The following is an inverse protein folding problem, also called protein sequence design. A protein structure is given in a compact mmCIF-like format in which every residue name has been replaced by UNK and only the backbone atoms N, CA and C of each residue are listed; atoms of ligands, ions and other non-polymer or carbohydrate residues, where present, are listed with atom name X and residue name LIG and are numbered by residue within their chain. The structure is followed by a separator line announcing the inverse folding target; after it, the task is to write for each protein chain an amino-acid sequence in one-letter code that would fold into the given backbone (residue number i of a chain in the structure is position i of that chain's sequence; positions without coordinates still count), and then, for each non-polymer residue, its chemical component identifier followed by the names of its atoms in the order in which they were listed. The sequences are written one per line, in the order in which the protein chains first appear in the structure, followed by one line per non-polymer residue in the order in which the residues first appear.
data_IF_760654528994
#
_entry.id   IF_760654528994
#
_cell.length_a   1.000
_cell.length_b   1.000
_cell.length_c   1.000
_cell.angle_alpha   90.00
_cell.angle_beta   90.00
_cell.angle_gamma   90.00
#
_symmetry.space_group_name_H-M   'P 1'
#
loop_
_entity.id
_entity.type
_entity.pdbx_description
1 polymer ?
#
# COMPACT_ATOMS: atom_id res chain seq x y z
N UNK A 1 6.60 40.85 -28.42
CA UNK A 1 7.67 39.94 -27.88
C UNK A 1 6.76 38.08 -27.69
N UNK A 2 7.33 37.21 -28.49
CA UNK A 2 6.65 35.88 -28.69
C UNK A 2 6.79 35.35 -27.54
N UNK A 3 5.59 34.36 -27.14
CA UNK A 3 5.84 33.56 -25.91
C UNK A 3 5.09 32.34 -26.33
N UNK A 4 5.54 31.29 -25.70
CA UNK A 4 4.90 29.99 -25.47
C UNK A 4 3.68 29.85 -24.83
N UNK A 5 2.73 29.29 -25.00
CA UNK A 5 1.71 28.84 -24.44
C UNK A 5 0.55 27.40 -24.34
N UNK A 6 -0.43 27.36 -23.06
CA UNK A 6 -0.79 26.12 -23.40
C UNK A 6 -2.16 26.10 -24.14
N UNK A 7 -1.92 24.83 -24.89
CA UNK A 7 -3.30 25.78 -26.08
C UNK A 7 -4.44 25.10 -25.76
N UNK A 8 -4.44 24.28 -24.81
CA UNK A 8 -5.69 23.77 -23.64
C UNK A 8 -6.58 24.63 -23.10
N UNK A 9 -5.60 25.29 -22.05
CA UNK A 9 -6.12 26.51 -21.46
C UNK A 9 -5.78 28.09 -21.72
N UNK A 10 -4.70 28.60 -22.95
CA UNK A 10 -4.07 29.08 -23.07
C UNK A 10 -3.18 30.30 -22.42
N UNK A 11 -3.14 29.60 -21.35
CA UNK A 11 -1.96 29.94 -20.06
C UNK A 11 -0.46 30.47 -20.66
N UNK A 12 -0.13 30.83 -20.23
CA UNK A 12 1.96 31.15 -20.38
C UNK A 12 2.30 30.63 -20.08
N UNK A 13 3.41 29.53 -20.79
CA UNK A 13 4.15 27.97 -20.15
C UNK A 13 5.29 28.46 -19.82
N UNK A 14 5.70 28.19 -18.81
CA UNK A 14 7.57 28.61 -17.69
C UNK A 14 7.94 27.12 -17.80
N UNK A 15 6.97 25.98 -18.34
CA UNK A 15 7.78 24.77 -18.24
C UNK A 15 6.81 24.04 -18.93
N UNK A 16 6.92 22.79 -19.16
CA UNK A 16 6.01 21.75 -19.92
C UNK A 16 6.25 20.44 -19.87
N UNK A 17 5.79 19.63 -18.89
CA UNK A 17 5.85 18.17 -18.23
C UNK A 17 5.11 17.34 -19.25
N UNK A 18 5.93 16.65 -19.43
CA UNK A 18 5.16 15.71 -20.42
C UNK A 18 6.09 13.81 -19.50
N UNK A 19 5.01 12.44 -20.10
CA UNK A 19 5.58 11.63 -19.93
C UNK A 19 5.78 10.73 -21.14
N UNK A 20 6.69 9.93 -21.36
CA UNK A 20 6.82 8.74 -22.28
C UNK A 20 5.49 8.61 -22.75
N UNK A 21 5.24 8.89 -24.40
CA UNK A 21 4.00 8.54 -25.09
C UNK A 21 3.04 9.50 -24.60
N UNK A 22 2.60 10.86 -23.53
CA UNK A 22 1.78 11.22 -23.83
C UNK A 22 2.22 12.49 -24.76
N UNK A 23 1.18 12.76 -25.52
CA UNK A 23 1.14 13.71 -26.15
C UNK A 23 0.44 15.65 -25.60
N UNK A 24 1.35 16.70 -25.31
CA UNK A 24 0.59 17.77 -25.66
C UNK A 24 0.59 18.76 -26.75
N UNK A 25 -0.27 19.39 -26.49
CA UNK A 25 0.04 20.76 -27.46
C UNK A 25 -0.07 22.27 -27.04
N UNK A 26 1.57 22.57 -27.66
CA UNK A 26 1.90 23.95 -27.00
C UNK A 26 1.59 24.89 -28.38
N UNK A 27 1.20 26.11 -28.32
CA UNK A 27 0.98 26.98 -28.94
C UNK A 27 2.02 28.07 -28.91
N UNK A 28 2.39 28.80 -29.94
CA UNK A 28 3.78 30.37 -29.61
C UNK A 28 2.74 31.24 -30.69
N UNK A 29 2.67 32.39 -30.20
CA UNK A 29 2.10 33.77 -30.12
C UNK A 29 3.21 34.11 -31.01
N UNK A 30 3.06 34.82 -31.49
CA UNK A 30 3.79 36.47 -32.54
C UNK A 30 4.99 36.05 -33.28
N UNK A 31 5.46 36.47 -33.41
CA UNK A 31 7.12 36.61 -35.04
C UNK A 31 7.91 37.49 -34.46
N UNK A 32 8.63 37.52 -35.24
CA UNK A 32 9.87 38.65 -35.11
C UNK A 32 9.73 39.61 -35.26
N UNK A 33 10.63 40.97 -35.68
CA UNK A 33 10.30 42.23 -35.45
C UNK A 33 9.30 42.62 -37.00
N UNK A 34 9.41 42.27 -38.18
CA UNK A 34 9.03 42.55 -39.11
C UNK A 34 7.50 41.84 -39.37
N UNK A 35 7.59 40.88 -38.39
CA UNK A 35 6.20 39.61 -38.62
C UNK A 35 6.02 38.45 -39.12
N UNK A 36 7.48 37.85 -39.35
CA UNK A 36 7.54 36.47 -40.06
C UNK A 36 7.51 35.62 -39.10
N UNK A 37 7.64 34.42 -39.35
CA UNK A 37 7.16 32.92 -38.58
C UNK A 37 8.54 32.68 -38.00
N UNK A 38 8.83 32.12 -36.65
CA UNK A 38 9.70 32.01 -35.99
C UNK A 38 10.55 30.33 -35.94
N UNK A 39 11.24 30.30 -36.51
CA UNK A 39 11.89 29.06 -36.04
C UNK A 39 11.66 28.45 -34.68
N UNK A 40 10.95 26.89 -34.61
CA UNK A 40 11.25 25.87 -33.65
C UNK A 40 11.84 24.81 -33.27
N UNK A 41 12.28 24.74 -32.05
CA UNK A 41 13.44 23.92 -32.44
C UNK A 41 13.15 23.08 -30.45
N UNK A 42 13.50 21.32 -30.31
CA UNK A 42 13.32 20.75 -29.66
C UNK A 42 14.54 19.86 -29.98
N UNK A 43 15.15 19.20 -28.54
CA UNK A 43 16.05 17.48 -29.04
C UNK A 43 14.87 16.89 -28.97
N UNK A 44 14.92 15.96 -30.31
CA UNK A 44 13.91 15.41 -31.35
C UNK A 44 14.33 14.07 -30.86
N UNK A 45 15.64 13.09 -29.62
CA UNK A 45 15.60 12.23 -29.19
C UNK A 45 14.85 11.95 -28.74
N UNK A 46 14.57 13.07 -27.58
CA UNK A 46 13.51 13.37 -26.15
C UNK A 46 12.11 13.34 -26.75
N UNK A 47 11.73 14.44 -27.41
CA UNK A 47 10.49 15.07 -27.12
C UNK A 47 10.42 14.99 -29.29
N UNK A 48 9.67 14.36 -29.91
CA UNK A 48 8.81 14.44 -31.04
C UNK A 48 8.23 15.68 -31.23
N UNK A 49 8.18 16.57 -31.86
CA UNK A 49 7.58 18.01 -32.18
C UNK A 49 7.03 17.47 -33.86
N UNK A 50 5.55 17.55 -33.83
CA UNK A 50 5.10 17.94 -35.00
C UNK A 50 4.20 19.32 -34.86
N UNK A 51 4.35 20.03 -35.81
CA UNK A 51 3.47 21.08 -36.35
C UNK A 51 2.12 20.64 -36.78
N UNK A 52 1.05 21.54 -36.11
CA UNK A 52 -0.04 21.44 -36.61
C UNK A 52 -0.72 22.78 -37.39
N UNK A 53 -1.51 22.62 -37.90
CA UNK A 53 -1.99 23.80 -39.28
C UNK A 53 -2.36 25.01 -38.45
N UNK A 54 -1.41 26.18 -39.17
CA UNK A 54 -0.69 27.18 -38.37
C UNK A 54 -2.41 28.13 -38.42
N UNK A 55 -2.34 29.00 -37.08
CA UNK A 55 -3.49 29.86 -37.28
C UNK A 55 -3.28 31.24 -37.78
N UNK A 56 -3.86 32.52 -37.99
CA UNK A 56 -3.47 33.90 -38.37
C UNK A 56 -2.50 34.18 -36.63
N UNK A 57 -1.36 34.45 -36.65
CA UNK A 57 -0.61 34.65 -35.85
C UNK A 57 -0.21 33.76 -34.21
N UNK A 58 -0.95 32.54 -35.05
CA UNK A 58 -0.35 31.57 -33.95
C UNK A 58 0.18 30.52 -34.61
N UNK A 59 0.89 29.81 -33.69
CA UNK A 59 1.31 27.92 -34.62
C UNK A 59 1.43 27.43 -33.03
N UNK A 60 0.99 26.20 -33.91
CA UNK A 60 0.81 24.96 -32.75
C UNK A 60 1.74 23.70 -33.26
N UNK A 61 1.96 23.20 -32.03
CA UNK A 61 3.13 22.45 -31.68
C UNK A 61 2.58 21.07 -31.02
N UNK A 62 2.51 19.69 -31.74
CA UNK A 62 2.15 18.76 -31.01
C UNK A 62 3.30 18.22 -30.32
N UNK A 63 3.74 17.84 -28.96
CA UNK A 63 4.85 17.58 -28.29
C UNK A 63 4.87 15.97 -28.04
N UNK A 64 4.99 14.92 -28.10
CA UNK A 64 5.41 13.70 -28.03
C UNK A 64 6.57 13.61 -27.05
N UNK A 65 6.63 12.71 -26.00
CA UNK A 65 7.37 12.55 -25.14
C UNK A 65 8.27 10.80 -25.51
N UNK A 66 9.43 10.92 -26.38
CA UNK A 66 9.91 9.79 -26.73
C UNK A 66 10.69 8.81 -25.67
N UNK A 67 11.55 9.84 -24.33
CA UNK A 67 12.36 8.73 -23.48
C UNK A 67 12.18 9.71 -22.41
N UNK A 68 12.46 8.99 -21.39
CA UNK A 68 12.70 10.69 -20.44
C UNK A 68 13.68 10.84 -20.30
N UNK A 69 13.91 12.41 -19.99
CA UNK A 69 14.55 13.33 -19.85
C UNK A 69 14.74 14.40 -19.66
N UNK A 70 15.26 15.46 -19.99
CA UNK A 70 14.97 17.06 -20.02
C UNK A 70 15.68 17.62 -21.21
N UNK A 71 14.95 18.41 -21.74
CA UNK A 71 14.19 19.08 -23.32
C UNK A 71 14.28 20.58 -23.02
N UNK A 72 14.66 21.21 -24.20
CA UNK A 72 14.31 22.88 -24.17
C UNK A 72 13.60 23.15 -25.09
N UNK A 73 12.53 23.77 -25.07
CA UNK A 73 12.02 24.03 -26.34
C UNK A 73 12.24 25.53 -26.79
N UNK A 74 12.57 26.13 -27.83
CA UNK A 74 13.35 27.00 -28.46
C UNK A 74 12.38 28.05 -29.52
N UNK A 75 12.00 29.18 -29.25
CA UNK A 75 11.57 30.09 -30.68
C UNK A 75 12.46 31.14 -30.82
N UNK A 76 13.17 30.51 -32.26
CA UNK A 76 14.06 31.84 -32.75
C UNK A 76 13.91 32.69 -34.43
N UNK A 77 14.74 33.77 -34.45
CA UNK A 77 14.65 33.72 -35.75
C UNK A 77 16.28 34.32 -35.99
N UNK A 78 16.85 33.55 -36.94
CA UNK A 78 18.44 33.61 -37.35
C UNK A 78 19.19 32.76 -35.78
N UNK A 79 20.15 34.09 -35.14
CA UNK A 79 20.73 33.84 -33.87
C UNK A 79 20.22 33.78 -32.82
N UNK A 80 19.00 34.34 -32.23
CA UNK A 80 18.41 35.16 -31.80
C UNK A 80 17.39 34.43 -30.83
N UNK A 81 16.95 33.72 -29.73
CA UNK A 81 15.41 33.34 -29.13
C UNK A 81 14.66 34.73 -29.25
N UNK A 82 13.61 34.44 -30.09
CA UNK A 82 12.20 35.54 -29.57
C UNK A 82 11.29 35.33 -28.82
N UNK A 83 11.68 33.93 -27.94
CA UNK A 83 10.94 33.83 -26.57
C UNK A 83 11.56 33.44 -25.92
N UNK A 84 10.91 33.41 -24.63
CA UNK A 84 11.86 32.57 -23.41
C UNK A 84 12.27 31.38 -23.38
N UNK A 85 12.62 30.76 -23.78
CA UNK A 85 12.85 29.46 -23.58
C UNK A 85 12.30 28.76 -22.37
N UNK A 86 11.58 27.42 -23.18
CA UNK A 86 10.51 26.39 -22.08
C UNK A 86 11.31 25.23 -21.53
N UNK A 87 11.93 24.90 -20.41
CA UNK A 87 12.14 23.21 -20.09
C UNK A 87 10.89 22.38 -20.14
N UNK A 88 11.39 21.25 -20.91
CA UNK A 88 10.51 19.96 -21.62
C UNK A 88 10.81 18.86 -20.76
N UNK A 89 10.63 18.64 -19.77
CA UNK A 89 10.62 17.64 -18.47
C UNK A 89 9.91 16.54 -18.69
N UNK A 90 10.53 15.26 -20.16
CA UNK A 90 9.67 14.04 -19.95
C UNK A 90 10.11 12.79 -19.38
N UNK A 91 9.27 12.65 -18.26
CA UNK A 91 9.14 11.34 -17.24
C UNK A 91 8.86 10.41 -17.92
N UNK A 92 8.55 9.11 -16.81
CA UNK A 92 8.62 8.02 -17.53
C UNK A 92 6.81 7.99 -17.68
N UNK A 93 6.27 6.86 -18.05
CA UNK A 93 4.96 6.74 -18.42
C UNK A 93 4.58 6.11 -16.99
N UNK A 94 3.67 7.02 -16.39
CA UNK A 94 2.90 6.55 -15.41
C UNK A 94 0.84 6.66 -15.79
N UNK A 95 0.75 5.69 -16.34
CA UNK A 95 -0.11 5.44 -16.61
C UNK A 95 -1.14 4.88 -15.69
N UNK A 96 -1.33 5.35 -14.73
CA UNK A 96 -2.60 4.80 -13.95
C UNK A 96 -3.73 5.84 -14.22
N UNK A 97 -5.03 5.33 -15.03
CA UNK A 97 -5.74 6.25 -15.23
C UNK A 97 -6.97 6.96 -14.52
N UNK A 98 -7.55 7.71 -14.32
CA UNK A 98 -7.68 8.32 -13.06
C UNK A 98 -8.99 7.24 -12.63
N UNK A 99 -9.63 7.05 -12.90
CA UNK A 99 -10.81 5.56 -12.66
C UNK A 99 -9.73 4.81 -11.52
N UNK A 100 -8.46 4.31 -12.10
CA UNK A 100 -7.70 3.32 -11.51
C UNK A 100 -7.47 3.81 -9.85
N UNK A 101 -6.85 5.58 -10.33
CA UNK A 101 -6.81 6.05 -9.05
C UNK A 101 -8.05 6.06 -8.00
N UNK A 102 -8.88 6.15 -7.71
CA UNK A 102 -9.89 5.50 -7.57
C UNK A 102 -10.11 4.17 -6.76
N UNK A 103 -9.88 3.54 -7.67
CA UNK A 103 -9.68 1.86 -7.11
C UNK A 103 -8.55 1.44 -6.31
N UNK A 104 -7.76 2.13 -6.32
CA UNK A 104 -6.63 1.90 -5.68
C UNK A 104 -6.56 2.92 -3.79
N UNK A 105 -7.23 3.93 -4.08
CA UNK A 105 -7.98 4.58 -2.78
C UNK A 105 -8.88 3.91 -1.99
N UNK A 106 -9.84 3.19 -3.09
CA UNK A 106 -10.87 1.98 -2.56
C UNK A 106 -9.86 0.93 -1.50
N UNK A 107 -8.92 0.41 -2.24
CA UNK A 107 -8.28 -1.15 -1.49
C UNK A 107 -7.30 -0.34 -0.39
N UNK A 108 -6.77 0.68 -0.11
CA UNK A 108 -6.35 1.31 0.93
C UNK A 108 -7.14 1.97 1.80
N UNK A 109 -8.22 2.71 1.72
CA UNK A 109 -9.17 2.95 2.35
C UNK A 109 -9.44 1.48 3.40
N UNK A 110 -10.13 0.68 2.63
CA UNK A 110 -10.64 -1.03 3.20
C UNK A 110 -9.56 -1.45 3.91
N UNK A 111 -8.28 -1.32 3.34
CA UNK A 111 -7.28 -1.67 4.55
C UNK A 111 -7.21 -1.11 5.80
N UNK A 112 -7.01 -0.17 5.58
CA UNK A 112 -6.77 1.37 6.91
C UNK A 112 -8.34 0.95 7.76
N UNK A 113 -9.48 0.51 7.28
CA UNK A 113 -10.43 -0.15 7.85
C UNK A 113 -10.15 -0.33 9.26
N UNK A 114 -9.51 -1.39 9.09
CA UNK A 114 -8.60 -2.46 9.62
C UNK A 114 -8.12 -2.21 11.11
N UNK A 115 -6.97 -0.78 10.74
CA UNK A 115 -6.29 -0.20 11.31
C UNK A 115 -6.84 -0.25 12.96
N UNK A 116 -6.10 -0.68 13.96
CA UNK A 116 -6.53 -0.28 15.34
C UNK A 116 -7.90 -1.14 15.71
N UNK A 117 -8.36 -1.69 15.08
CA UNK A 117 -10.01 -2.53 15.30
C UNK A 117 -9.54 -4.63 14.82
N UNK A 118 -8.75 -4.76 13.79
CA UNK A 118 -8.89 -6.21 13.56
C UNK A 118 -7.32 -6.57 14.24
N UNK A 119 -6.76 -7.87 14.54
CA UNK A 119 -6.13 -8.41 15.29
C UNK A 119 -5.21 -9.45 14.17
N UNK A 120 -4.36 -9.66 14.50
CA UNK A 120 -3.37 -10.83 13.65
C UNK A 120 -3.42 -11.65 14.34
N UNK A 121 -3.28 -12.80 13.06
CA UNK A 121 -3.74 -14.19 13.67
C UNK A 121 -2.81 -14.50 12.49
N UNK A 122 -1.80 -15.82 12.38
CA UNK A 122 -1.37 -16.32 11.35
C UNK A 122 -2.49 -17.32 10.65
N UNK A 123 -2.16 -17.82 9.51
CA UNK A 123 -3.15 -18.20 8.29
C UNK A 123 -4.73 -17.99 8.09
N UNK A 124 -4.69 -16.78 8.74
CA UNK A 124 -6.06 -15.73 8.81
C UNK A 124 -5.99 -15.17 7.70
N UNK A 125 -7.47 -14.86 6.93
CA UNK A 125 -7.78 -14.07 5.82
C UNK A 125 -8.66 -13.30 5.85
N UNK A 126 -9.26 -12.52 7.17
CA UNK A 126 -10.00 -11.61 7.54
C UNK A 126 -11.32 -11.76 7.94
N UNK A 127 -11.28 -13.31 8.30
CA UNK A 127 -12.44 -13.82 9.18
C UNK A 127 -12.26 -13.85 10.48
N UNK A 128 -13.84 -13.17 11.14
CA UNK A 128 -14.20 -13.43 12.23
C UNK A 128 -14.02 -14.68 12.76
N UNK A 129 -13.95 -15.42 13.91
CA UNK A 129 -14.23 -16.63 14.55
C UNK A 129 -15.39 -17.03 14.58
N UNK A 130 -15.58 -18.35 13.99
CA UNK A 130 -16.54 -18.96 13.45
C UNK A 130 -17.98 -18.67 12.37
N UNK A 131 -17.39 -17.27 11.28
CA UNK A 131 -18.06 -16.30 10.61
C UNK A 131 -17.56 -16.58 9.30
N UNK A 132 -18.12 -16.41 8.50
CA UNK A 132 -17.58 -17.33 6.95
C UNK A 132 -17.12 -15.72 6.01
N UNK A 133 -16.99 -14.57 6.57
CA UNK A 133 -16.63 -13.14 6.08
C UNK A 133 -15.14 -13.14 6.21
N UNK A 134 -14.40 -14.34 5.59
CA UNK A 134 -13.02 -13.76 5.18
C UNK A 134 -12.78 -13.93 3.56
N UNK A 135 -11.78 -13.69 3.10
CA UNK A 135 -11.17 -13.68 1.99
C UNK A 135 -11.89 -15.00 1.37
N UNK A 136 -12.51 -14.89 0.38
CA UNK A 136 -13.06 -15.84 -0.76
C UNK A 136 -12.25 -17.28 -0.77
N UNK A 137 -11.27 -17.64 -0.85
CA UNK A 137 -10.07 -18.33 -0.56
C UNK A 137 -10.01 -19.15 0.44
N UNK A 138 -10.25 -18.44 1.51
CA UNK A 138 -10.23 -18.68 3.02
C UNK A 138 -11.25 -17.87 3.85
N UNK A 139 -12.23 -18.53 3.50
CA UNK A 139 -13.53 -17.40 3.76
C UNK A 139 -13.86 -17.37 5.36
N UNK A 140 -13.56 -18.87 6.19
CA UNK A 140 -13.93 -19.34 6.98
C UNK A 140 -12.78 -20.14 8.49
N UNK A 141 -12.12 -19.64 8.37
CA UNK A 141 -10.45 -20.24 8.92
C UNK A 141 -10.46 -20.34 10.45
N UNK A 142 -10.66 -19.15 10.32
CA UNK A 142 -10.53 -18.64 11.78
C UNK A 142 -11.33 -19.23 12.98
N UNK A 143 -11.16 -19.95 14.22
CA UNK A 143 -12.13 -20.50 15.31
C UNK A 143 -11.69 -20.11 16.61
N UNK A 144 -13.23 -20.03 17.45
CA UNK A 144 -12.90 -19.13 18.68
C UNK A 144 -12.57 -20.86 19.75
N UNK A 145 -11.09 -20.02 20.68
CA UNK A 145 -10.85 -21.67 21.41
C UNK A 145 -12.32 -21.78 22.48
N UNK A 146 -11.96 -22.74 23.04
CA UNK A 146 -13.56 -22.87 24.22
C UNK A 146 -12.15 -22.03 25.85
N UNK A 147 -13.24 -21.69 26.42
CA UNK A 147 -12.75 -20.81 27.10
C UNK A 147 -12.17 -21.54 28.41
N UNK A 148 -11.08 -21.37 28.92
CA UNK A 148 -10.04 -22.24 29.85
C UNK A 148 -9.23 -21.10 30.97
N UNK A 149 -9.77 -21.23 31.88
CA UNK A 149 -9.19 -20.80 33.18
C UNK A 149 -8.46 -20.59 34.08
N UNK A 150 -7.29 -21.75 33.35
CA UNK A 150 -6.11 -22.81 33.69
C UNK A 150 -5.03 -21.99 33.61
N UNK A 151 -4.67 -21.30 35.02
CA UNK A 151 -3.33 -20.38 35.33
C UNK A 151 -2.23 -20.95 33.99
N UNK A 152 -2.05 -22.01 33.62
CA UNK A 152 -0.70 -22.36 32.78
C UNK A 152 -1.29 -22.06 31.31
N UNK A 153 -2.28 -22.40 31.17
CA UNK A 153 -2.82 -22.65 29.65
C UNK A 153 -4.39 -21.49 29.48
N UNK A 154 -4.03 -20.51 30.01
CA UNK A 154 -5.69 -19.38 29.85
C UNK A 154 -6.00 -19.33 28.51
N UNK A 155 -7.23 -19.39 28.23
CA UNK A 155 -7.67 -18.77 27.08
C UNK A 155 -9.02 -18.00 26.89
N UNK A 156 -9.10 -17.34 27.27
CA UNK A 156 -10.51 -16.18 27.59
C UNK A 156 -11.00 -15.76 26.11
N UNK A 157 -11.78 -15.90 25.65
CA UNK A 157 -12.33 -14.92 24.15
C UNK A 157 -11.46 -15.46 23.33
N UNK A 158 -10.30 -16.48 23.16
CA UNK A 158 -9.22 -16.45 22.21
C UNK A 158 -9.49 -16.93 21.05
N UNK A 159 -9.28 -16.41 19.65
CA UNK A 159 -9.23 -16.79 18.26
C UNK A 159 -8.07 -17.56 18.19
N UNK A 160 -8.27 -18.63 17.56
CA UNK A 160 -6.98 -19.71 16.44
C UNK A 160 -7.33 -19.93 15.22
N UNK A 161 -6.09 -20.67 14.86
CA UNK A 161 -6.34 -21.44 13.58
C UNK A 161 -4.84 -22.62 13.84
N UNK A 162 -5.73 -23.66 12.79
CA UNK A 162 -4.64 -25.01 13.04
C UNK A 162 -3.73 -24.81 11.40
N UNK A 163 -3.82 -23.86 10.66
CA UNK A 163 -3.08 -23.73 9.57
C UNK A 163 -1.04 -23.74 9.49
N UNK A 164 -0.58 -24.57 9.73
CA UNK A 164 0.69 -24.54 9.84
C UNK A 164 1.21 -25.12 11.06
N UNK A 165 0.05 -25.53 11.99
CA UNK A 165 0.00 -25.78 13.16
C UNK A 165 -0.47 -24.78 14.28
N UNK A 166 -1.09 -25.33 15.44
CA UNK A 166 -2.18 -24.69 16.61
C UNK A 166 -1.47 -22.74 16.60
N UNK A 167 -2.03 -21.65 16.02
CA UNK A 167 -1.71 -20.27 15.99
C UNK A 167 -3.03 -19.66 17.00
N UNK A 168 -2.96 -19.15 18.03
CA UNK A 168 -3.38 -18.40 18.65
C UNK A 168 -3.46 -16.59 18.69
N UNK A 169 -4.34 -16.20 18.75
CA UNK A 169 -4.14 -14.78 18.61
C UNK A 169 -3.73 -13.84 20.11
N UNK A 170 -2.80 -13.18 20.04
CA UNK A 170 -2.59 -12.43 21.02
C UNK A 170 -3.18 -11.05 21.38
N UNK A 171 -4.37 -10.80 21.13
CA UNK A 171 -5.10 -9.42 20.93
C UNK A 171 -4.77 -8.42 20.74
N UNK A 172 -3.80 -8.09 20.04
CA UNK A 172 -3.13 -6.63 20.20
C UNK A 172 -2.61 -6.43 21.70
N UNK A 173 -1.78 -7.67 22.41
CA UNK A 173 -1.62 -6.92 23.54
C UNK A 173 -0.81 -5.88 23.71
N UNK A 174 0.22 -5.51 23.08
CA UNK A 174 0.76 -4.46 22.95
C UNK A 174 0.23 -2.94 22.78
N UNK A 175 -1.17 -3.07 22.85
CA UNK A 175 -1.75 -1.99 22.99
C UNK A 175 -2.64 -1.76 23.80
N UNK A 176 -2.65 -2.85 25.02
CA UNK A 176 -3.31 -2.62 26.51
C UNK A 176 -1.87 -2.62 27.39
N UNK A 177 -2.85 -2.62 28.97
CA UNK A 177 -1.49 -2.88 30.12
C UNK A 177 -2.20 -4.23 30.40
N UNK A 178 -0.63 -4.43 30.22
CA UNK A 178 -0.67 -6.28 30.87
C UNK A 178 -0.57 -6.28 32.83
N UNK A 179 -1.20 -7.14 32.93
CA UNK A 179 -1.13 -7.79 34.02
C UNK A 179 -0.02 -8.38 34.54
N UNK A 180 0.17 -8.62 35.89
CA UNK A 180 1.21 -9.30 36.97
C UNK A 180 0.81 -10.63 36.48
N UNK A 181 2.13 -11.86 36.88
CA UNK A 181 1.49 -13.11 37.17
C UNK A 181 0.49 -13.62 38.13
N UNK A 182 0.93 -13.27 39.28
CA UNK A 182 -0.10 -13.14 40.23
C UNK A 182 -1.21 -12.29 40.39
N UNK A 183 -1.61 -11.52 39.51
CA UNK A 183 -2.96 -10.56 39.34
C UNK A 183 -3.75 -11.32 38.25
N UNK A 184 -3.22 -12.37 37.13
CA UNK A 184 -3.51 -12.85 36.61
C UNK A 184 -4.21 -14.57 36.75
N UNK A 185 -2.94 -14.84 37.54
CA UNK A 185 -3.45 -16.13 38.71
C UNK A 185 -4.59 -15.93 39.59
N UNK A 186 -4.93 -14.84 40.37
CA UNK A 186 -5.87 -14.61 41.12
C UNK A 186 -7.33 -13.93 40.29
N UNK A 187 -7.36 -13.82 39.04
CA UNK A 187 -7.87 -13.41 38.44
C UNK A 187 -8.28 -14.65 37.90
N UNK A 188 -7.83 -15.46 36.86
CA UNK A 188 -8.23 -17.20 36.90
C UNK A 188 -8.56 -17.73 38.09
N UNK A 189 -8.55 -18.14 38.78
CA UNK A 189 -8.78 -18.69 40.24
C UNK A 189 -10.24 -18.44 40.51
N UNK A 190 -10.32 -16.98 40.71
CA UNK A 190 -11.36 -15.95 40.92
C UNK A 190 -12.62 -16.67 39.69
N UNK A 191 -12.13 -16.60 38.83
CA UNK A 191 -13.33 -16.35 37.48
C UNK A 191 -13.82 -18.33 37.82
N UNK A 192 -12.75 -19.50 37.78
CA UNK A 192 -12.88 -20.61 37.84
C UNK A 192 -14.01 -20.79 38.73
N UNK A 193 -13.53 -19.92 40.49
CA UNK A 193 -14.59 -20.56 41.37
C UNK A 193 -16.32 -19.78 41.48
N UNK A 194 -15.96 -18.35 41.28
CA UNK A 194 -17.34 -18.30 40.94
C UNK A 194 -17.96 -18.07 39.39
N UNK A 195 -17.83 -18.32 38.65
CA UNK A 195 -18.07 -18.61 37.05
C UNK A 195 -17.98 -17.22 36.45
N UNK A 196 -19.29 -16.17 36.19
CA UNK A 196 -18.91 -15.44 35.43
C UNK A 196 -18.91 -14.08 36.64
N UNK A 197 -17.68 -13.35 36.60
CA UNK A 197 -16.93 -12.10 36.95
C UNK A 197 -17.25 -11.23 36.20
N UNK A 198 -17.28 -9.87 36.43
CA UNK A 198 -16.36 -8.76 35.68
C UNK A 198 -14.98 -9.10 35.28
N UNK A 199 -14.69 -8.50 34.07
CA UNK A 199 -13.08 -8.37 33.84
C UNK A 199 -12.49 -6.76 34.83
N UNK A 200 -10.98 -7.37 35.27
CA UNK A 200 -10.46 -6.30 35.72
C UNK A 200 -9.70 -5.48 34.75
N UNK A 201 -9.99 -5.56 33.52
CA UNK A 201 -9.72 -4.47 32.96
C UNK A 201 -10.55 -4.37 31.40
N UNK A 202 -11.31 -3.37 31.33
CA UNK A 202 -12.47 -3.22 30.10
C UNK A 202 -12.14 -3.68 28.77
N UNK A 203 -12.93 -5.35 28.20
CA UNK A 203 -12.58 -5.79 27.40
C UNK A 203 -10.99 -6.32 27.06
N UNK A 204 -10.59 -6.71 28.18
CA UNK A 204 -9.23 -7.18 28.15
C UNK A 204 -9.12 -8.58 28.79
N UNK A 205 -8.63 -9.61 27.89
CA UNK A 205 -8.34 -10.96 28.50
C UNK A 205 -7.86 -11.80 28.65
N UNK A 206 -7.48 -12.66 29.95
CA UNK A 206 -5.93 -13.78 29.65
C UNK A 206 -5.64 -14.70 28.50
N UNK A 207 -4.34 -14.84 27.78
CA UNK A 207 -4.36 -15.77 27.36
C UNK A 207 -2.97 -16.31 26.91
N UNK A 208 -2.93 -17.92 26.43
CA UNK A 208 -1.67 -18.49 26.13
C UNK A 208 -1.52 -17.96 24.47
N UNK A 209 -0.31 -17.07 24.46
CA UNK A 209 0.06 -16.91 22.46
C UNK A 209 0.86 -18.29 22.44
N UNK A 210 0.29 -18.74 21.05
CA UNK A 210 1.30 -20.36 20.20
C UNK A 210 1.52 -19.59 19.08
N UNK A 211 2.47 -19.98 18.74
CA UNK A 211 2.47 -19.75 16.79
C UNK A 211 3.48 -21.47 16.30
N UNK A 212 2.67 -21.56 15.72
CA UNK A 212 3.19 -23.21 15.23
C UNK A 212 3.37 -24.37 16.15
N UNK A 213 2.18 -24.24 17.13
CA UNK A 213 1.84 -25.05 18.29
C UNK A 213 3.01 -24.42 18.92
N UNK A 214 4.23 -23.84 19.61
CA UNK A 214 4.60 -23.63 20.38
C UNK A 214 4.45 -22.37 21.34
N UNK A 215 4.50 -22.63 22.63
CA UNK A 215 4.38 -21.11 23.56
C UNK A 215 5.77 -20.08 22.90
N UNK A 216 5.07 -18.63 22.71
CA UNK A 216 5.99 -17.73 22.49
C UNK A 216 7.01 -17.06 23.34
N UNK A 217 7.66 -16.57 24.31
CA UNK A 217 7.90 -16.55 25.45
C UNK A 217 7.91 -14.73 25.20
N UNK A 218 6.42 -14.43 25.01
CA UNK A 218 5.86 -12.97 25.07
C UNK A 218 5.07 -12.45 26.74
N UNK A 219 4.68 -11.49 26.86
CA UNK A 219 3.85 -10.67 27.67
C UNK A 219 4.81 -10.72 29.20
N UNK A 220 4.76 -10.00 30.15
CA UNK A 220 5.28 -9.49 31.20
C UNK A 220 6.12 -10.42 31.57
N UNK A 221 5.69 -11.78 31.90
CA UNK A 221 6.58 -12.83 32.47
C UNK A 221 7.27 -13.71 31.85
N UNK A 222 7.20 -13.36 30.23
CA UNK A 222 7.61 -14.33 29.31
C UNK A 222 7.09 -15.63 29.06
N UNK A 223 6.19 -16.12 29.84
CA UNK A 223 5.32 -17.51 29.39
C UNK A 223 4.65 -17.64 28.49
N UNK A 224 4.40 -16.42 27.97
CA UNK A 224 3.64 -16.46 26.46
C UNK A 224 2.12 -16.52 27.00
N UNK A 225 1.74 -15.95 27.97
CA UNK A 225 0.80 -15.08 28.42
C UNK A 225 0.30 -14.13 28.65
N UNK A 226 -0.38 -13.44 28.31
CA UNK A 226 -0.55 -12.40 27.45
C UNK A 226 -2.31 -11.69 27.82
N UNK A 227 -2.30 -10.61 27.93
CA UNK A 227 -3.27 -9.91 28.37
C UNK A 227 -3.69 -9.06 26.70
N UNK A 228 -4.76 -9.72 26.10
CA UNK A 228 -5.53 -9.03 24.96
C UNK A 228 -6.82 -8.52 24.74
N UNK A 229 -7.31 -8.10 23.75
CA UNK A 229 -8.98 -7.68 23.53
C UNK A 229 -9.42 -9.14 22.54
N UNK A 230 -10.72 -9.36 23.39
CA UNK A 230 -11.89 -10.07 23.24
C UNK A 230 -11.25 -10.40 21.77
N UNK A 231 -11.49 -11.94 21.25
CA UNK A 231 -11.64 -11.67 19.91
C UNK A 231 -13.22 -12.40 18.81
N UNK A 232 -14.01 -11.66 19.88
CA UNK A 232 -15.47 -12.19 19.42
C UNK A 232 -15.48 -11.01 18.29
N UNK A 233 -16.20 -11.10 17.23
CA UNK A 233 -16.52 -10.51 16.66
C UNK A 233 -15.69 -9.34 15.58
N UNK A 234 -14.24 -9.89 15.93
CA UNK A 234 -13.07 -9.14 15.52
C UNK A 234 -12.54 -10.06 14.47
N UNK A 235 -12.10 -9.25 13.01
CA UNK A 235 -11.75 -9.68 12.01
C UNK A 235 -9.95 -10.33 12.36
N UNK A 236 -9.77 -11.25 11.93
CA UNK A 236 -8.61 -11.73 12.30
C UNK A 236 -7.54 -11.26 11.07
N UNK A 237 -6.36 -11.08 10.44
CA UNK A 237 -5.14 -11.49 9.49
C UNK A 237 -3.88 -11.90 9.74
N UNK A 238 -3.45 -13.07 8.87
CA UNK A 238 -1.55 -12.52 8.29
C UNK A 238 -1.28 -11.92 7.99
N UNK A 239 -0.04 -10.74 7.96
CA UNK A 239 0.42 -10.09 7.02
C UNK A 239 0.06 -10.21 5.00
N UNK A 240 0.12 -11.80 4.79
CA UNK A 240 -0.19 -11.63 3.39
C UNK A 240 -1.51 -12.04 2.59
N UNK A 241 -2.63 -12.33 4.01
CA UNK A 241 -3.68 -12.77 4.25
C UNK A 241 -4.31 -11.61 4.05
N UNK A 242 -4.17 -10.02 4.97
CA UNK A 242 -4.22 -8.85 4.78
C UNK A 242 -4.24 -8.17 3.57
N UNK A 243 -3.40 -8.72 2.86
CA UNK A 243 -3.14 -7.75 1.37
C UNK A 243 -3.98 -8.58 0.36
N UNK A 244 -4.32 -9.92 0.24
CA UNK A 244 -5.08 -10.71 -0.76
C UNK A 244 -6.63 -10.20 -0.50
N UNK A 245 -6.81 -10.13 1.04
CA UNK A 245 -8.30 -9.34 1.27
C UNK A 245 -8.47 -8.50 0.59
N UNK A 246 -7.87 -7.40 0.85
CA UNK A 246 -7.77 -6.16 0.73
C UNK A 246 -8.16 -6.12 -1.22
N UNK A 247 -6.98 -6.72 -1.63
CA UNK A 247 -7.32 -6.62 -3.11
C UNK A 247 -8.51 -7.61 -3.71
N UNK A 248 -8.91 -9.06 -2.78
CA UNK A 248 -10.26 -9.28 -3.46
C UNK A 248 -11.07 -8.95 -3.88
N UNK A 249 -11.54 -7.63 -2.89
CA UNK A 249 -12.71 -6.90 -3.09
C UNK A 249 -12.91 -5.78 -4.04
N UNK A 250 -11.84 -5.76 -4.56
CA UNK A 250 -11.60 -4.93 -5.54
C UNK A 250 -11.38 -4.76 -6.87
N UNK A 251 -10.58 -6.48 -7.17
CA UNK A 251 -9.54 -6.64 -8.21
C UNK A 251 -10.90 -7.70 -9.16
N UNK A 252 -10.96 -7.81 -10.40
CA UNK A 252 -11.46 -9.09 -11.18
C UNK A 252 -11.18 -10.18 -10.84
N UNK A 253 -11.99 -11.11 -10.20
CA UNK A 253 -11.70 -12.29 -9.48
C UNK A 253 -11.21 -13.34 -10.76
N UNK A 254 -10.96 -13.09 -11.75
CA UNK A 254 -10.67 -14.30 -13.00
C UNK A 254 -9.41 -13.74 -13.48
N UNK A 255 -8.76 -12.37 -12.84
CA UNK A 255 -7.27 -12.27 -13.60
C UNK A 255 -6.26 -12.09 -11.99
N UNK A 256 -7.14 -12.80 -11.00
CA UNK A 256 -6.23 -12.58 -9.69
C UNK A 256 -6.22 -14.09 -9.13
N UNK A 257 -4.82 -14.51 -9.03
CA UNK A 257 -4.73 -15.80 -8.04
C UNK A 257 -4.27 -15.47 -6.37
N UNK A 258 -5.76 -15.39 -6.05
CA UNK A 258 -5.58 -15.30 -4.80
C UNK A 258 -5.28 -16.63 -3.59
N UNK A 259 -4.56 -16.62 -2.38
CA UNK A 259 -3.93 -17.78 -2.08
C UNK A 259 -2.42 -17.58 -2.09
N UNK A 260 -1.49 -16.97 -2.62
CA UNK A 260 -0.02 -16.79 -3.02
C UNK A 260 1.06 -16.37 -2.05
N UNK A 261 1.83 -17.15 -2.14
CA UNK A 261 2.87 -16.64 -0.72
C UNK A 261 3.62 -15.61 -1.11
N UNK A 262 3.75 -14.60 -0.21
CA UNK A 262 4.43 -13.70 -0.16
C UNK A 262 6.08 -13.85 -1.06
N UNK A 263 6.50 -14.71 -1.31
CA UNK A 263 7.87 -15.19 -1.92
C UNK A 263 7.21 -15.21 -3.31
N UNK A 264 6.41 -15.79 -3.19
CA UNK A 264 6.05 -15.73 -5.05
C UNK A 264 5.68 -14.74 -5.19
N UNK A 265 4.89 -13.81 -4.74
CA UNK A 265 4.35 -12.00 -5.13
C UNK A 265 5.95 -11.31 -5.49
N UNK A 266 6.79 -11.68 -4.79
CA UNK A 266 7.77 -10.95 -4.42
C UNK A 266 8.92 -11.58 -5.80
N UNK A 267 9.18 -12.45 -5.65
CA UNK A 267 9.96 -13.51 -6.81
C UNK A 267 9.31 -13.16 -8.06
N UNK A 268 7.85 -13.21 -8.50
CA UNK A 268 7.58 -13.84 -9.44
C UNK A 268 6.27 -12.69 -10.19
N UNK A 269 6.53 -11.82 -9.79
CA UNK A 269 5.13 -10.79 -9.76
C UNK A 269 4.29 -10.36 -10.64
N UNK A 270 4.89 -10.75 -12.27
CA UNK A 270 4.32 -10.52 -13.30
C UNK A 270 3.33 -11.75 -13.26
N UNK A 271 3.47 -13.14 -12.89
CA UNK A 271 2.69 -14.27 -12.99
C UNK A 271 1.53 -13.71 -12.44
N UNK A 272 1.74 -12.65 -11.59
CA UNK A 272 -0.16 -12.29 -10.47
C UNK A 272 -0.58 -10.87 -10.93
N UNK A 273 0.00 -10.51 -11.97
CA UNK A 273 -0.51 -9.25 -12.92
C UNK A 273 0.10 -7.88 -11.67
N UNK A 274 1.29 -8.70 -11.46
CA UNK A 274 2.04 -7.37 -10.97
C UNK A 274 3.15 -6.74 -11.66
N UNK A 275 3.86 -5.68 -11.37
CA UNK A 275 5.04 -4.90 -11.92
C UNK A 275 5.79 -4.51 -10.76
N UNK A 276 7.26 -4.66 -10.82
CA UNK A 276 7.73 -4.02 -9.70
C UNK A 276 8.11 -2.66 -9.67
N UNK A 277 8.06 -1.75 -9.36
CA UNK A 277 8.25 -0.35 -8.90
C UNK A 277 9.72 -0.06 -8.59
N UNK A 278 10.62 0.30 -9.22
CA UNK A 278 12.20 0.60 -9.22
C UNK A 278 12.28 1.98 -8.65
N UNK A 279 11.07 2.97 -9.24
CA UNK A 279 11.64 4.58 -9.19
C UNK A 279 10.86 4.91 -7.75
N UNK A 280 11.61 5.30 -6.99
CA UNK A 280 11.53 6.00 -5.68
C UNK A 280 10.81 7.32 -5.48
N UNK A 281 10.57 7.34 -6.81
CA UNK A 281 9.74 8.92 -6.77
C UNK A 281 7.91 8.67 -7.37
N UNK A 282 8.05 7.58 -7.72
CA UNK A 282 7.03 6.71 -8.14
C UNK A 282 6.09 6.03 -6.95
N UNK A 283 5.66 6.71 -5.99
CA UNK A 283 4.72 5.79 -5.18
C UNK A 283 3.13 6.12 -5.43
N UNK A 284 2.56 4.80 -5.15
CA UNK A 284 1.08 5.32 -5.31
C UNK A 284 0.05 4.64 -4.34
N UNK A 285 -0.97 4.63 -3.97
CA UNK A 285 -1.61 4.41 -2.84
C UNK A 285 -1.95 2.70 -3.79
N UNK A 286 -2.03 1.54 -2.70
CA UNK A 286 -2.11 0.12 -2.55
C UNK A 286 -0.29 -0.11 -3.47
N UNK A 287 0.22 0.45 -3.44
CA UNK A 287 1.51 -0.26 -3.56
C UNK A 287 2.18 -1.29 -2.54
N UNK A 288 2.40 -2.36 -2.91
CA UNK A 288 2.59 -3.69 -1.71
C UNK A 288 4.19 -3.67 -1.86
N UNK A 289 4.38 -3.26 -0.75
CA UNK A 289 6.07 -3.42 0.41
C UNK A 289 6.17 -4.55 0.91
N UNK A 290 7.28 -5.38 0.73
CA UNK A 290 8.00 -6.49 0.92
C UNK A 290 9.55 -6.19 2.10
N UNK A 291 9.19 -7.05 3.08
CA UNK A 291 10.53 -7.10 3.96
C UNK A 291 10.93 -8.68 3.76
N UNK A 292 12.58 -8.57 3.40
CA UNK A 292 13.71 -9.38 3.36
C UNK A 292 14.68 -9.56 4.08
N UNK A 293 15.08 -10.62 4.81
CA UNK A 293 15.89 -11.13 5.15
C UNK A 293 16.94 -12.28 5.22
N UNK A 294 18.10 -12.35 4.95
CA UNK A 294 18.99 -13.25 4.75
C UNK A 294 18.43 -15.03 5.26
N UNK A 295 18.05 -14.98 6.25
CA UNK A 295 17.57 -16.10 7.45
C UNK A 295 16.61 -16.61 7.03
N UNK A 296 14.99 -15.16 6.98
CA UNK A 296 13.74 -15.48 6.55
C UNK A 296 13.12 -15.65 4.90
N UNK A 297 14.10 -15.11 3.97
CA UNK A 297 14.03 -14.88 2.91
C UNK A 297 12.30 -13.70 2.80
N UNK A 298 11.72 -13.54 1.89
CA UNK A 298 10.50 -12.96 2.03
C UNK A 298 9.50 -13.18 3.00
N UNK A 299 9.51 -12.45 3.74
CA UNK A 299 8.51 -13.24 5.30
C UNK A 299 7.76 -11.94 5.82
N UNK A 300 7.71 -10.63 5.06
CA UNK A 300 6.53 -9.88 5.56
C UNK A 300 6.04 -8.67 4.51
N UNK A 301 4.78 -8.33 4.89
CA UNK A 301 4.48 -7.59 3.86
C UNK A 301 3.38 -6.83 4.33
N UNK A 302 2.95 -5.72 3.25
CA UNK A 302 2.21 -4.36 3.32
C UNK A 302 1.48 -4.05 2.26
N UNK A 303 1.06 -2.79 2.48
CA UNK A 303 0.63 -1.70 2.08
C UNK A 303 0.66 -0.58 1.67
N UNK A 304 1.17 0.38 0.78
CA UNK A 304 2.03 1.71 0.78
C UNK A 304 0.22 2.71 0.78
N UNK A 305 0.05 3.73 1.29
CA UNK A 305 -1.08 4.90 1.35
C UNK A 305 -0.13 6.15 1.22
N UNK A 306 -0.87 6.88 0.41
CA UNK A 306 -0.77 8.31 0.88
C UNK A 306 -1.50 9.32 1.77
N UNK A 307 -0.62 9.44 2.56
CA UNK A 307 -1.38 10.77 3.18
C UNK A 307 -0.61 12.27 3.26
N UNK A 308 -1.78 12.94 1.81
CA UNK A 308 -0.71 14.32 1.64
C UNK A 308 0.23 13.71 0.96
N UNK A 309 1.43 14.09 1.03
CA UNK A 309 2.99 14.31 0.39
C UNK A 309 3.57 13.15 1.29
N UNK A 310 2.94 12.49 2.32
CA UNK A 310 3.78 11.18 3.35
C UNK A 310 3.08 9.72 2.73
N UNK A 311 4.26 9.15 2.11
CA UNK A 311 3.30 7.72 2.38
C UNK A 311 3.81 7.17 3.73
N UNK A 312 3.13 6.45 3.90
CA UNK A 312 2.79 5.48 4.93
C UNK A 312 1.86 3.52 4.76
N UNK A 313 2.24 2.74 5.78
CA UNK A 313 2.34 1.79 5.45
C UNK A 313 0.94 1.25 6.03
N UNK A 314 0.16 0.57 5.43
CA UNK A 314 -1.15 -0.43 6.63
C UNK A 314 -0.79 -2.12 6.20
N UNK A 315 -0.70 -2.70 7.92
CA UNK A 315 -0.23 -3.78 7.36
C UNK A 315 -0.90 -4.73 8.58
N UNK A 316 -1.04 -5.78 8.90
CA UNK A 316 -1.17 -6.96 9.51
C UNK A 316 0.36 -7.32 10.22
N UNK A 317 0.68 -6.39 11.36
CA UNK A 317 2.37 -6.45 11.92
C UNK A 317 2.50 -7.22 12.65
N UNK A 318 1.92 -8.04 13.39
CA UNK A 318 2.70 -9.01 14.55
C UNK A 318 1.60 -9.27 15.35
N UNK A 319 0.95 -10.73 16.04
CA UNK A 319 -0.12 -11.07 17.03
C UNK A 319 -0.32 -10.11 18.36
N UNK A 320 0.97 -9.55 19.06
CA UNK A 320 0.98 -8.46 20.28
C UNK A 320 0.46 -7.38 19.20
N UNK A 321 0.72 -6.38 18.19
CA UNK A 321 0.30 -5.40 17.64
C UNK A 321 -1.27 -5.66 16.67
N UNK A 322 -1.02 -6.20 16.23
CA UNK A 322 -2.33 -6.40 15.08
C UNK A 322 -2.36 -5.71 13.71
N UNK A 323 -3.74 -5.29 13.48
CA UNK A 323 -3.77 -4.20 12.03
C UNK A 323 -3.23 -2.74 12.38
N UNK A 324 -2.05 -2.52 11.86
CA UNK A 324 -1.82 -0.87 11.77
C UNK A 324 -1.32 -0.06 10.64
N UNK A 325 -1.53 1.39 10.37
CA UNK A 325 -0.82 2.14 9.48
C UNK A 325 -0.30 3.37 10.15
N UNK A 326 0.62 3.28 10.86
CA UNK A 326 1.49 4.44 11.68
C UNK A 326 2.84 4.38 10.96
N UNK A 327 3.39 3.03 10.41
CA UNK A 327 4.70 3.30 9.82
C UNK A 327 5.02 4.04 8.56
N UNK A 328 5.97 4.64 8.62
CA UNK A 328 6.23 5.23 7.19
C UNK A 328 7.00 5.35 6.22
N UNK A 329 6.91 5.27 5.34
CA UNK A 329 7.56 4.29 4.22
C UNK A 329 8.25 5.43 3.22
N UNK A 330 9.28 5.72 3.45
CA UNK A 330 10.54 6.16 2.87
C UNK A 330 11.22 5.58 1.52
N UNK A 331 10.28 5.59 0.17
CA UNK A 331 10.86 4.86 -0.92
C UNK A 331 12.16 4.94 -1.46
N UNK A 332 12.74 6.39 -1.12
CA UNK A 332 14.13 6.73 -1.27
C UNK A 332 15.12 5.93 -0.28
N UNK A 333 14.44 5.47 0.71
CA UNK A 333 15.75 4.68 2.39
C UNK A 333 14.73 3.75 2.86
N UNK A 334 14.08 2.56 1.84
CA UNK A 334 13.28 1.75 2.19
C UNK A 334 13.58 1.18 3.25
N UNK A 335 14.79 0.86 4.08
CA UNK A 335 15.04 0.18 5.04
C UNK A 335 14.75 -1.39 4.87
N UNK A 336 14.22 -1.73 5.89
CA UNK A 336 13.55 -3.42 5.56
C UNK A 336 12.66 -3.16 4.61
N UNK A 337 11.93 -2.59 4.05
CA UNK A 337 11.11 -2.85 3.09
C UNK A 337 11.71 -2.72 1.57
N UNK A 338 11.95 -3.45 1.42
CA UNK A 338 13.69 -3.95 0.47
C UNK A 338 12.87 -4.35 -1.10
N UNK A 339 11.49 -3.96 -1.17
CA UNK A 339 10.94 -4.12 -2.61
C UNK A 339 9.86 -3.64 -2.85
N UNK A 340 8.79 -2.97 -4.04
CA UNK A 340 7.48 -2.92 -4.24
C UNK A 340 7.28 -3.09 -5.59
N UNK A 341 6.01 -3.54 -5.12
CA UNK A 341 5.33 -4.28 -6.60
C UNK A 341 4.22 -3.86 -6.72
N UNK A 342 3.52 -3.60 -7.77
CA UNK A 342 2.09 -2.80 -8.21
C UNK A 342 1.18 -3.84 -9.30
N UNK A 343 -0.01 -3.97 -8.58
CA UNK A 343 -1.12 -4.35 -9.80
C UNK A 343 -0.67 -3.58 -10.61
N UNK A 344 -0.85 -4.09 -11.96
CA UNK A 344 -1.34 -3.42 -13.30
C UNK A 344 -2.78 -3.10 -13.53
N UNK A 345 -2.72 -2.04 -14.54
CA UNK A 345 -4.05 -1.13 -14.45
C UNK A 345 -4.76 -2.22 -15.30
N UNK A 346 -4.81 -2.92 -15.23
CA UNK A 346 -5.54 -3.60 -16.38
C UNK A 346 -6.15 -5.07 -15.70
N UNK A 347 -5.80 -5.06 -14.53
CA UNK A 347 -6.11 -6.05 -13.25
C UNK A 347 -7.32 -5.42 -12.32
N UNK A 348 -7.07 -4.23 -11.71
CA UNK A 348 -7.92 -2.96 -11.64
C UNK A 348 -9.24 -3.08 -12.50
#
# INVERSE_FOLDING_TARGET
MAHFFDATTTAPLVDCPLQVGQKKTVGLFGGDFFGNDLGVIIDQSLVKMQEKKPGKNFRYFELTGLKPGDAILHAYAGLFDYAIPIGVKVTKKMFTPQGKLVQRQAIVNEARSHAGKAHYLWGAAGNSPGMSDGAKYRPSIVKMQVDSFDTKKPSVQTAFTDIGGRNTCAGSSNTVIQLTTQATNDYLALRKQVGDMPLPLINVTPRLYKFNGEVKPIGVSHNGIVWGGGCENVKHFDCIGFVNYCYSLFVAQSKYPFGTSIVEFMTRPANYGFVVVADSTDVLDADIIAQYSEKGGWHHIGMVYMEGKTAKIVQAADSPIGVTDTAIYHAAQPGAWTKRIRIMDNML
#
